data_IF_504259047554
#
_entry.id   IF_504259047554
#
_cell.length_a   1.000
_cell.length_b   1.000
_cell.length_c   1.000
_cell.angle_alpha   90.00
_cell.angle_beta   90.00
_cell.angle_gamma   90.00
#
_symmetry.space_group_name_H-M   'P 1'
#
loop_
_entity.id
_entity.type
_entity.pdbx_description
1 polymer ?
#
# COMPACT_ATOMS: atom_id res chain seq x y z
N UNK A 1 -1.29 -7.31 -14.36
CA UNK A 1 0.12 -7.10 -13.39
C UNK A 1 0.25 -6.07 -12.56
N UNK A 2 0.01 -6.72 -11.01
CA UNK A 2 0.49 -5.35 -10.07
C UNK A 2 2.10 -5.23 -10.20
N UNK A 3 2.45 -4.49 -10.86
CA UNK A 3 3.61 -4.12 -10.75
C UNK A 3 4.17 -2.83 -9.99
N UNK A 4 4.19 -2.49 -8.66
CA UNK A 4 4.74 -1.60 -8.54
C UNK A 4 6.42 -1.38 -8.64
N UNK A 5 7.48 -0.40 -9.26
CA UNK A 5 8.12 0.09 -9.71
C UNK A 5 9.24 -1.43 -10.53
N UNK A 6 8.27 -1.71 -11.41
CA UNK A 6 9.15 -3.10 -12.25
C UNK A 6 9.41 -4.43 -11.29
N UNK A 7 8.93 -4.83 -9.86
CA UNK A 7 9.37 -5.51 -9.43
C UNK A 7 8.44 -6.70 -8.63
N UNK A 8 8.26 -7.88 -7.97
CA UNK A 8 6.74 -8.27 -7.27
C UNK A 8 7.08 -7.54 -5.56
N UNK A 9 6.23 -6.78 -5.25
CA UNK A 9 6.84 -5.87 -3.80
C UNK A 9 7.06 -7.18 -2.61
N UNK A 10 7.49 -6.76 -1.58
CA UNK A 10 8.33 -7.96 -0.45
C UNK A 10 6.88 -8.02 0.84
N UNK A 11 7.23 -8.32 1.48
CA UNK A 11 6.21 -8.22 2.79
C UNK A 11 7.41 -7.11 3.51
N UNK A 12 6.53 -6.38 4.15
CA UNK A 12 6.93 -4.87 4.80
C UNK A 12 6.82 -3.96 3.79
N UNK A 13 6.70 -3.77 2.27
CA UNK A 13 7.02 -2.37 1.40
C UNK A 13 5.71 -2.09 1.49
N UNK A 14 5.87 -1.01 1.56
CA UNK A 14 4.91 0.21 1.55
C UNK A 14 4.66 0.77 0.05
N UNK A 15 3.57 0.77 -0.79
CA UNK A 15 3.50 1.60 -1.72
C UNK A 15 2.36 2.73 -1.12
N UNK A 16 2.46 4.17 -1.53
CA UNK A 16 2.12 5.02 -1.10
C UNK A 16 1.04 5.73 -2.30
N UNK A 17 0.04 5.21 -2.17
CA UNK A 17 -1.41 5.98 -3.43
C UNK A 17 -2.19 6.51 -2.55
N UNK A 18 -2.02 8.34 -2.60
CA UNK A 18 -2.86 9.11 -1.68
C UNK A 18 -4.19 9.01 -2.23
N UNK A 19 -5.10 9.00 -1.31
CA UNK A 19 -4.88 8.93 0.14
C UNK A 19 -4.71 7.54 0.75
N UNK A 20 -4.11 6.34 0.20
CA UNK A 20 -3.97 4.76 0.52
C UNK A 20 -2.87 5.24 1.03
N UNK A 21 -2.21 4.63 2.03
CA UNK A 21 -0.91 4.01 2.20
C UNK A 21 -1.41 2.36 2.23
N UNK A 22 -0.75 1.36 1.07
CA UNK A 22 -0.88 0.12 1.57
C UNK A 22 -0.03 -0.34 1.89
N UNK A 23 0.30 -1.61 2.91
CA UNK A 23 1.27 -2.21 3.13
C UNK A 23 1.52 -3.73 2.48
N UNK A 24 2.21 -4.63 2.23
CA UNK A 24 2.26 -5.50 2.15
C UNK A 24 2.43 -6.58 3.18
N UNK A 25 1.18 -7.38 3.43
CA UNK A 25 1.19 -8.24 4.69
C UNK A 25 2.05 -9.81 4.46
N UNK A 26 1.73 -10.29 3.50
CA UNK A 26 2.13 -11.36 2.78
C UNK A 26 2.45 -11.28 1.40
N UNK A 27 3.08 -11.83 0.51
CA UNK A 27 3.68 -12.45 -0.78
C UNK A 27 4.53 -13.43 -0.96
N UNK A 28 4.58 -14.36 -2.06
CA UNK A 28 5.42 -15.19 -2.81
C UNK A 28 6.34 -14.99 -3.75
N UNK A 29 7.02 -15.66 -4.44
CA UNK A 29 7.80 -14.98 -5.07
C UNK A 29 6.98 -14.68 -6.75
N UNK A 30 5.72 -14.60 -6.64
CA UNK A 30 5.06 -14.36 -7.82
C UNK A 30 3.94 -13.53 -7.43
N UNK A 31 3.26 -13.65 -6.48
CA UNK A 31 2.28 -12.69 -6.42
C UNK A 31 2.42 -11.99 -4.67
N UNK A 32 1.03 -10.86 -4.62
CA UNK A 32 0.89 -10.66 -3.02
C UNK A 32 -0.23 -11.34 -2.86
N UNK A 33 -0.39 -11.67 -1.88
CA UNK A 33 -1.20 -12.74 -1.42
C UNK A 33 -2.15 -11.80 -0.21
N UNK A 34 -1.57 -11.04 0.74
CA UNK A 34 -2.30 -10.50 1.44
C UNK A 34 -1.92 -8.77 1.82
N UNK A 35 -2.63 -7.50 1.41
CA UNK A 35 -2.23 -6.15 1.83
C UNK A 35 -3.13 -5.49 3.18
N UNK A 36 -2.57 -4.48 3.95
CA UNK A 36 -3.37 -4.03 4.88
C UNK A 36 -3.68 -2.49 4.08
N UNK A 37 -4.52 -1.60 3.65
CA UNK A 37 -4.76 -0.80 3.74
C UNK A 37 -5.35 0.55 4.59
N UNK A 38 -4.47 1.42 5.00
CA UNK A 38 -4.87 2.29 5.64
C UNK A 38 -5.29 3.78 4.58
N UNK A 39 -6.69 4.30 5.06
CA UNK A 39 -6.47 5.82 4.40
C UNK A 39 -6.26 6.95 5.39
N UNK A 40 -5.48 7.44 4.65
CA UNK A 40 -4.53 8.59 5.52
C UNK A 40 -5.83 9.59 5.64
N UNK A 41 -5.77 10.07 6.68
CA UNK A 41 -7.36 10.99 6.58
C UNK A 41 -6.31 12.61 6.47
N UNK A 42 -7.10 13.36 5.18
CA UNK A 42 -6.44 14.29 5.14
C UNK A 42 -6.47 14.99 6.48
N UNK A 43 -5.08 15.63 6.48
CA UNK A 43 -4.88 16.67 8.12
C UNK A 43 -5.80 17.83 7.73
N UNK A 44 -7.08 17.88 7.40
CA UNK A 44 -7.49 19.17 7.03
C UNK A 44 -8.86 18.43 7.16
N UNK A 45 -9.38 17.87 8.43
CA UNK A 45 -10.80 18.14 8.52
C UNK A 45 -10.71 19.21 10.04
N UNK A 46 -9.83 20.51 10.10
CA UNK A 46 -9.84 21.43 10.81
C UNK A 46 -10.56 22.49 10.26
N UNK A 47 -12.17 22.91 10.22
CA UNK A 47 -12.97 23.79 10.90
C UNK A 47 -13.00 24.92 9.29
N UNK A 48 -13.94 24.88 9.10
CA UNK A 48 -14.74 25.77 8.32
C UNK A 48 -16.04 25.65 8.51
#
# INVERSE_FOLDING_TARGET
MIAANGHIPRVGDVIDVPPLRITIVEANDYRVDLVRIVKEQPAHDEEE
#
